data_IF_518462765820
#
_entry.id   IF_518462765820
#
_cell.length_a   1.000
_cell.length_b   1.000
_cell.length_c   1.000
_cell.angle_alpha   90.00
_cell.angle_beta   90.00
_cell.angle_gamma   90.00
#
_symmetry.space_group_name_H-M   'P 1'
#
loop_
_entity.id
_entity.type
_entity.pdbx_description
1 polymer ?
#
# COMPACT_ATOMS: atom_id res chain seq x y z
N UNK A 1 16.94 -20.21 13.90
CA UNK A 1 16.37 -18.82 13.68
C UNK A 1 15.34 -18.39 13.26
N UNK A 2 14.36 -18.05 14.02
CA UNK A 2 12.93 -17.77 13.19
C UNK A 2 13.27 -16.34 12.52
N UNK A 3 12.94 -17.22 10.53
CA UNK A 3 13.12 -15.66 9.61
C UNK A 3 12.53 -14.70 10.23
N UNK A 4 13.14 -13.46 10.61
CA UNK A 4 12.91 -12.09 10.80
C UNK A 4 11.57 -11.61 9.59
N UNK A 5 10.17 -11.47 9.96
CA UNK A 5 9.30 -11.64 9.73
C UNK A 5 9.11 -10.54 8.92
N UNK A 6 8.35 -9.93 7.72
CA UNK A 6 8.31 -8.83 6.92
C UNK A 6 7.63 -7.97 7.62
N UNK A 7 7.91 -7.01 8.18
CA UNK A 7 6.50 -5.56 8.08
C UNK A 7 6.46 -4.59 7.49
N UNK A 8 4.89 -4.36 7.74
CA UNK A 8 4.42 -2.93 7.16
C UNK A 8 5.16 -1.35 7.11
N UNK A 9 5.20 -0.68 6.18
CA UNK A 9 5.26 0.76 6.32
C UNK A 9 3.95 1.00 5.41
N UNK A 10 2.94 1.45 6.35
CA UNK A 10 1.51 2.70 5.23
C UNK A 10 2.03 4.09 5.70
N UNK A 11 2.78 4.76 4.71
CA UNK A 11 3.11 5.83 4.68
C UNK A 11 1.96 7.33 4.24
N UNK A 12 1.62 7.63 5.16
CA UNK A 12 0.09 8.37 5.03
C UNK A 12 0.44 10.16 5.63
N UNK A 13 2.23 10.45 5.43
CA UNK A 13 2.44 11.97 5.55
C UNK A 13 1.82 12.40 4.56
N UNK A 14 2.53 14.11 4.44
CA UNK A 14 1.97 15.02 3.68
C UNK A 14 1.15 15.95 3.61
N UNK A 15 1.46 17.09 2.80
CA UNK A 15 0.45 18.23 3.35
C UNK A 15 -0.98 17.89 2.30
N UNK A 16 -0.88 16.86 1.13
CA UNK A 16 -2.00 17.23 0.26
C UNK A 16 -2.41 18.43 -0.66
N UNK A 17 -1.72 19.22 -0.79
CA UNK A 17 -1.64 20.75 -1.33
C UNK A 17 -2.07 20.88 -2.35
N UNK A 18 -2.10 19.86 -3.55
CA UNK A 18 -2.24 19.32 -4.57
C UNK A 18 -4.33 19.26 -4.57
N UNK A 19 -4.95 19.00 -3.99
CA UNK A 19 -5.74 18.76 -3.20
C UNK A 19 -6.53 20.04 -2.74
N UNK A 20 -6.64 20.87 -1.93
CA UNK A 20 -6.78 22.28 -1.81
C UNK A 20 -8.42 22.38 -2.23
N UNK A 21 -9.19 23.09 -2.29
CA UNK A 21 -9.52 23.17 -0.58
C UNK A 21 -10.10 22.06 0.36
N UNK A 22 -9.99 21.09 -0.38
CA UNK A 22 -10.28 19.59 -0.14
C UNK A 22 -9.80 19.13 1.54
N UNK A 23 -8.78 19.31 1.50
CA UNK A 23 -7.67 18.54 2.33
C UNK A 23 -7.09 20.19 3.44
N UNK A 24 -7.95 21.05 3.53
CA UNK A 24 -7.26 21.54 5.02
C UNK A 24 -7.84 21.27 5.89
N UNK A 25 -9.14 20.53 5.70
CA UNK A 25 -9.42 19.81 7.16
C UNK A 25 -9.32 18.82 7.53
N UNK A 26 -8.40 17.86 6.65
CA UNK A 26 -8.41 16.71 6.87
C UNK A 26 -7.25 16.02 6.11
N UNK A 27 -6.52 14.85 6.31
CA UNK A 27 -5.86 14.21 6.09
C UNK A 27 -5.98 13.64 4.15
N UNK A 28 -5.32 14.23 2.76
CA UNK A 28 -5.32 13.08 1.80
C UNK A 28 -6.08 11.41 2.09
N UNK A 29 -5.17 10.90 2.55
CA UNK A 29 -5.68 9.37 2.81
C UNK A 29 -6.89 9.51 3.68
N UNK A 30 -7.62 10.12 4.09
CA UNK A 30 -9.12 9.91 4.86
C UNK A 30 -10.17 10.21 3.73
N UNK A 31 -9.76 10.83 2.72
CA UNK A 31 -11.08 11.29 1.64
C UNK A 31 -11.92 9.82 0.99
N UNK A 32 -12.74 10.16 0.99
CA UNK A 32 -13.27 8.56 0.54
C UNK A 32 -12.96 8.08 -0.94
N UNK A 33 -13.06 7.64 -1.38
CA UNK A 33 -12.84 6.65 -2.52
C UNK A 33 -14.21 5.79 -2.27
N UNK A 34 -15.07 6.20 -2.90
CA UNK A 34 -16.59 5.93 -3.04
C UNK A 34 -17.45 5.29 -1.72
N UNK A 35 -16.88 4.37 -1.12
CA UNK A 35 -17.36 3.74 -0.09
C UNK A 35 -17.10 3.90 1.37
N UNK A 36 -15.36 3.80 1.21
CA UNK A 36 -14.74 3.50 1.98
C UNK A 36 -13.51 4.67 2.57
N UNK A 37 -12.65 5.15 3.19
CA UNK A 37 -11.54 6.01 3.23
C UNK A 37 -10.42 5.41 2.60
N UNK A 38 -9.96 6.35 1.56
CA UNK A 38 -8.71 5.99 0.96
C UNK A 38 -7.52 4.97 1.53
N UNK A 39 -7.47 5.56 2.81
CA UNK A 39 -6.18 4.72 3.53
C UNK A 39 -6.26 2.89 3.91
N UNK A 40 -7.54 2.45 3.81
CA UNK A 40 -8.21 1.25 3.40
C UNK A 40 -7.83 0.13 2.10
N UNK A 41 -7.65 1.52 1.26
CA UNK A 41 -6.85 0.13 -0.31
C UNK A 41 -5.72 -0.05 -0.07
N UNK A 42 -4.30 0.70 0.24
CA UNK A 42 -2.97 0.84 0.71
C UNK A 42 -2.84 -0.28 1.57
N UNK A 43 -3.68 0.19 2.88
CA UNK A 43 -3.67 -1.16 3.98
C UNK A 43 -4.26 -2.37 3.76
N UNK A 44 -4.91 -2.61 2.99
CA UNK A 44 -5.26 -3.97 2.34
C UNK A 44 -4.41 -4.60 1.59
N UNK A 45 -3.41 -3.97 0.69
CA UNK A 45 -2.39 -4.34 -0.19
C UNK A 45 -1.47 -5.21 0.66
N UNK A 46 -0.93 -4.32 1.99
CA UNK A 46 0.16 -4.97 3.37
C UNK A 46 -0.66 -6.20 3.69
N UNK A 47 -1.95 -6.42 3.88
CA UNK A 47 -2.62 -7.50 4.26
C UNK A 47 -2.69 -8.37 3.21
N UNK A 48 -2.81 -8.78 2.16
CA UNK A 48 -2.59 -9.52 1.54
C UNK A 48 -1.80 -9.42 0.90
N UNK A 49 -0.29 -9.08 1.08
CA UNK A 49 1.03 -9.49 1.33
C UNK A 49 1.16 -10.33 2.94
N UNK A 50 0.17 -10.59 3.53
CA UNK A 50 0.17 -11.71 4.76
C UNK A 50 0.90 -10.70 5.64
N UNK A 51 1.13 -9.63 5.70
CA UNK A 51 1.65 -8.57 7.21
C UNK A 51 0.73 -7.84 8.38
N UNK A 52 0.91 -8.15 9.27
CA UNK A 52 0.21 -7.89 10.31
C UNK A 52 0.57 -6.84 11.23
N UNK A 53 2.38 -6.35 10.94
CA UNK A 53 2.59 -5.33 12.13
C UNK A 53 3.04 -4.94 10.89
N UNK A 54 2.15 -3.35 11.39
CA UNK A 54 2.39 -2.56 10.26
C UNK A 54 2.51 -0.86 11.02
N UNK A 55 3.60 -0.12 10.53
CA UNK A 55 3.93 1.08 10.87
C UNK A 55 2.90 2.10 9.92
N UNK A 56 2.04 3.07 10.68
CA UNK A 56 1.42 3.66 9.82
C UNK A 56 1.74 5.07 10.63
N UNK A 57 2.59 6.01 8.97
CA UNK A 57 3.22 7.17 9.08
C UNK A 57 2.33 8.54 8.83
N UNK A 58 2.13 9.31 9.84
CA UNK A 58 1.71 10.29 9.72
C UNK A 58 1.85 11.82 9.94
N UNK A 59 1.79 12.97 9.44
CA UNK A 59 1.64 14.17 9.83
C UNK A 59 1.16 14.46 11.48
N UNK A 60 1.94 15.03 12.37
CA UNK A 60 1.30 15.43 13.97
C UNK A 60 -0.17 15.87 14.05
N UNK A 61 -0.52 16.50 12.92
CA UNK A 61 -2.06 16.92 12.77
C UNK A 61 -2.96 15.79 12.63
N UNK A 62 -3.16 14.89 11.87
CA UNK A 62 -3.78 14.18 11.19
C UNK A 62 -3.89 12.41 12.06
N UNK A 63 -2.44 12.34 13.11
CA UNK A 63 -2.47 11.39 13.89
C UNK A 63 -3.87 10.83 14.62
N UNK A 64 -4.39 11.74 14.76
CA UNK A 64 -5.48 11.27 16.12
C UNK A 64 -6.58 11.09 14.78
N UNK A 65 -6.64 11.77 13.82
CA UNK A 65 -7.97 11.39 12.86
C UNK A 65 -7.87 9.83 12.29
N UNK A 66 -6.46 9.27 12.07
CA UNK A 66 -6.37 7.94 11.78
C UNK A 66 -6.31 7.55 12.92
N UNK A 67 -6.04 7.36 14.11
CA UNK A 67 -6.05 6.43 15.35
C UNK A 67 -7.96 6.27 15.08
N UNK A 68 -8.87 7.04 14.95
CA UNK A 68 -10.09 7.15 15.38
C UNK A 68 -10.71 5.97 13.87
N UNK A 69 -9.86 6.01 12.88
CA UNK A 69 -10.48 5.27 11.73
C UNK A 69 -10.03 3.73 11.65
N UNK A 70 -8.73 3.81 12.26
CA UNK A 70 -8.06 2.49 11.80
C UNK A 70 -7.95 2.02 13.04
N UNK A 71 -7.72 2.57 14.55
CA UNK A 71 -7.93 1.75 15.84
C UNK A 71 -6.08 1.93 16.07
N UNK A 72 -6.04 0.49 16.77
CA UNK A 72 -4.67 -0.64 16.82
C UNK A 72 -4.77 -1.61 15.92
N UNK A 73 -5.78 -1.69 15.11
CA UNK A 73 -5.87 -2.56 14.16
C UNK A 73 -6.16 -4.59 14.71
N UNK A 74 -6.87 -4.21 15.84
CA UNK A 74 -6.88 -5.41 16.65
C UNK A 74 -8.07 -5.81 15.83
N UNK A 75 -9.16 -5.01 15.44
CA UNK A 75 -10.38 -5.44 15.02
C UNK A 75 -9.89 -6.12 13.56
N UNK A 76 -9.10 -6.17 13.03
CA UNK A 76 -8.67 -7.07 11.49
C UNK A 76 -7.74 -8.03 12.03
N UNK A 77 -7.00 -7.88 13.32
CA UNK A 77 -6.09 -9.43 13.90
C UNK A 77 -4.32 -8.34 13.65
N UNK A 78 -4.64 -7.49 13.51
CA UNK A 78 -3.25 -6.03 13.13
C UNK A 78 -2.91 -6.04 14.26
N UNK A 79 -1.28 -5.36 14.03
CA UNK A 79 -0.74 -4.53 15.36
C UNK A 79 -0.62 -3.13 14.47
N UNK A 80 -1.26 -2.16 14.68
CA UNK A 80 -0.89 -0.75 14.22
C UNK A 80 -0.34 -0.02 15.11
N UNK A 81 1.50 0.66 14.45
CA UNK A 81 2.17 1.20 15.06
C UNK A 81 1.66 2.56 14.52
N UNK A 82 2.12 4.16 15.35
CA UNK A 82 1.90 5.39 14.78
C UNK A 82 3.12 5.72 14.83
N UNK A 83 3.60 6.78 13.71
CA UNK A 83 5.00 7.28 13.76
C UNK A 83 4.70 8.51 13.06
N UNK A 84 4.83 9.71 13.82
CA UNK A 84 4.94 11.35 13.27
C UNK A 84 6.05 11.37 12.49
N UNK A 85 5.61 12.24 11.30
CA UNK A 85 6.78 12.74 10.45
C UNK A 85 6.38 14.32 10.60
N UNK A 86 7.27 14.92 11.45
CA UNK A 86 7.15 16.77 11.38
C UNK A 86 7.20 17.10 9.97
N UNK A 87 7.78 17.24 9.39
CA UNK A 87 7.82 17.61 7.45
C UNK A 87 8.08 16.73 6.75
N UNK A 88 7.50 16.76 5.82
CA UNK A 88 7.81 15.97 4.10
C UNK A 88 8.99 16.26 3.93
N UNK A 89 9.73 15.13 4.37
CA UNK A 89 11.51 15.26 4.45
C UNK A 89 11.80 14.04 3.01
N UNK A 90 10.76 13.29 2.52
CA UNK A 90 10.82 12.31 1.31
C UNK A 90 10.46 11.29 1.44
N UNK A 91 10.15 10.33 0.80
CA UNK A 91 9.67 8.78 0.88
C UNK A 91 11.02 8.12 1.47
N UNK A 92 11.31 8.02 1.28
CA UNK A 92 13.21 7.35 1.71
C UNK A 92 13.30 7.54 3.83
N UNK A 93 12.53 8.83 3.60
CA UNK A 93 12.55 8.98 5.38
C UNK A 93 11.99 7.98 6.07
N UNK A 94 10.62 7.44 5.64
CA UNK A 94 9.79 6.58 6.21
C UNK A 94 10.91 5.37 6.68
N UNK A 95 11.67 4.61 6.15
CA UNK A 95 12.86 4.05 6.89
C UNK A 95 13.32 4.66 8.32
N UNK A 96 13.83 5.49 8.04
CA UNK A 96 14.64 5.98 9.15
C UNK A 96 13.83 6.49 10.27
N UNK A 97 12.50 6.52 9.25
CA UNK A 97 11.65 7.32 11.05
C UNK A 97 11.33 5.87 11.25
N UNK A 98 11.05 4.44 11.09
CA UNK A 98 10.81 3.40 11.29
C UNK A 98 11.55 2.45 11.76
N UNK A 99 12.74 2.85 12.10
CA UNK A 99 14.39 1.97 11.94
C UNK A 99 14.32 1.17 13.24
N UNK A 100 13.55 1.88 14.42
CA UNK A 100 13.52 1.08 15.61
C UNK A 100 12.22 -0.29 15.76
N UNK A 101 10.64 0.16 14.96
CA UNK A 101 9.75 -0.50 14.87
C UNK A 101 10.13 -1.75 13.72
N UNK A 102 11.17 -1.58 12.36
CA UNK A 102 11.91 -2.74 11.51
C UNK A 102 12.60 -3.81 12.51
N UNK A 103 13.44 -3.07 13.27
CA UNK A 103 14.24 -4.01 13.97
C UNK A 103 15.44 -4.44 13.29
N UNK A 104 15.79 -4.26 12.00
CA UNK A 104 16.29 -5.55 10.97
C UNK A 104 15.49 -6.14 10.23
N UNK A 105 14.19 -5.76 10.75
CA UNK A 105 13.42 -7.00 9.76
C UNK A 105 13.23 -6.58 8.29
N UNK A 106 12.80 -7.07 7.88
CA UNK A 106 12.49 -6.93 5.67
C UNK A 106 11.14 -5.98 6.10
N UNK A 107 11.06 -5.25 4.96
CA UNK A 107 9.75 -4.53 5.26
C UNK A 107 9.11 -4.36 3.77
N UNK A 108 7.72 -4.30 4.17
CA UNK A 108 6.81 -3.42 2.43
C UNK A 108 6.29 -2.23 3.17
N UNK A 109 6.97 -1.04 2.16
CA UNK A 109 6.08 -0.31 2.19
C UNK A 109 5.11 -0.13 1.36
N UNK A 110 3.90 0.40 1.38
CA UNK A 110 3.38 1.32 0.74
C UNK A 110 2.34 2.80 1.03
N UNK A 111 3.03 3.71 -0.11
CA UNK A 111 2.01 4.80 -0.25
C UNK A 111 0.37 4.95 0.01
N UNK A 112 0.09 5.82 1.25
CA UNK A 112 -1.31 5.82 1.29
C UNK A 112 -2.39 6.44 0.87
N UNK A 113 -2.12 6.95 -0.48
CA UNK A 113 -2.41 7.67 -2.03
C UNK A 113 -2.99 6.33 -3.12
N UNK A 114 -2.21 5.17 -2.83
CA UNK A 114 -2.00 4.31 -4.05
C UNK A 114 -3.11 3.25 -3.53
N UNK A 115 -3.88 3.30 -4.93
CA UNK A 115 -4.74 1.73 -5.23
C UNK A 115 -4.09 1.06 -6.31
N UNK A 116 -4.12 -0.34 -5.47
CA UNK A 116 -3.73 -1.03 -6.69
C UNK A 116 -5.01 -2.12 -6.81
N UNK A 117 -5.50 -2.55 -7.99
CA UNK A 117 -6.01 -3.54 -8.24
C UNK A 117 -5.91 -4.33 -9.64
N UNK A 118 -6.48 -6.03 -9.33
CA UNK A 118 -5.82 -6.69 -10.52
C UNK A 118 -5.83 -8.26 -10.57
N UNK A 119 -6.36 -8.98 -11.18
CA UNK A 119 -6.21 -10.32 -11.43
C UNK A 119 -4.50 -11.00 -10.66
N UNK A 120 -4.54 -11.61 -9.75
CA UNK A 120 -3.15 -12.33 -9.69
C UNK A 120 -2.08 -10.94 -8.40
N UNK A 121 -2.84 -10.12 -8.17
CA UNK A 121 -2.20 -9.28 -6.93
C UNK A 121 -1.34 -9.93 -6.18
N UNK A 122 -2.00 -11.12 -4.86
CA UNK A 122 -1.83 -11.53 -4.28
C UNK A 122 -0.92 -12.49 -4.44
N UNK A 123 -0.65 -12.94 -5.59
CA UNK A 123 0.66 -13.88 -6.26
C UNK A 123 1.92 -13.16 -6.22
N UNK A 124 1.86 -11.77 -7.17
CA UNK A 124 2.89 -10.99 -6.86
C UNK A 124 3.48 -10.45 -5.82
N UNK A 125 2.37 -10.09 -4.83
CA UNK A 125 2.59 -9.80 -2.99
C UNK A 125 3.76 -10.95 -2.74
N UNK A 126 3.17 -12.22 -2.74
CA UNK A 126 3.72 -13.34 -2.46
C UNK A 126 5.29 -14.02 -2.67
N UNK A 127 5.24 -13.43 -3.77
CA UNK A 127 6.96 -13.57 -4.76
C UNK A 127 7.85 -12.60 -4.56
N UNK A 128 7.40 -11.28 -3.96
CA UNK A 128 7.85 -10.21 -3.80
C UNK A 128 8.17 -10.95 -1.91
N UNK A 129 7.19 -11.10 -1.54
CA UNK A 129 7.65 -11.47 0.26
C UNK A 129 8.42 -12.83 0.14
N UNK A 130 8.72 -13.31 -0.60
CA UNK A 130 9.45 -14.29 -0.89
C UNK A 130 11.32 -14.42 -0.97
N UNK A 131 11.89 -13.16 -1.08
CA UNK A 131 12.94 -12.28 -1.48
C UNK A 131 13.10 -11.99 0.25
N UNK A 132 14.41 -12.69 0.89
CA UNK A 132 15.06 -11.83 2.17
C UNK A 132 15.84 -11.01 2.01
N UNK A 133 16.52 -10.76 0.40
CA UNK A 133 17.82 -9.88 0.81
C UNK A 133 17.26 -9.03 -0.91
N UNK A 134 17.81 -7.65 -1.04
CA UNK A 134 17.50 -6.69 -1.95
C UNK A 134 15.81 -5.93 -2.10
N UNK A 135 16.16 -5.68 -3.28
CA UNK A 135 14.97 -4.53 -3.15
C UNK A 135 13.77 -5.31 -3.92
N UNK A 136 12.69 -5.34 -4.37
CA UNK A 136 11.81 -5.61 -5.39
C UNK A 136 10.69 -4.20 -5.66
N UNK A 137 10.75 -3.51 -6.87
CA UNK A 137 9.58 -2.55 -7.02
C UNK A 137 8.87 -3.48 -7.75
N UNK A 138 7.30 -2.58 -8.09
CA UNK A 138 6.22 -2.55 -9.20
C UNK A 138 6.52 -1.75 -10.25
N UNK A 139 6.58 -2.10 -11.10
CA UNK A 139 6.51 -1.35 -12.63
C UNK A 139 5.19 -1.34 -13.11
N UNK A 140 4.46 -0.56 -13.48
CA UNK A 140 3.49 -0.35 -14.51
C UNK A 140 3.56 0.83 -15.62
N UNK A 141 3.04 0.34 -16.71
CA UNK A 141 2.94 0.76 -17.64
C UNK A 141 2.04 2.25 -18.09
N UNK A 142 2.59 3.56 -17.94
CA UNK A 142 2.08 4.92 -17.85
C UNK A 142 2.14 5.32 -18.90
N UNK A 143 1.34 6.28 -19.50
CA UNK A 143 1.10 7.17 -20.74
C UNK A 143 2.11 8.21 -20.57
N UNK A 144 2.40 8.70 -19.01
CA UNK A 144 2.89 10.41 -18.92
C UNK A 144 4.12 9.96 -17.80
N UNK A 145 5.05 8.72 -18.12
CA UNK A 145 5.97 8.66 -17.11
C UNK A 145 6.55 9.62 -16.75
N UNK A 146 7.19 10.85 -16.96
CA UNK A 146 8.15 11.66 -16.35
C UNK A 146 7.45 12.55 -15.37
N UNK A 147 6.39 12.14 -14.58
CA UNK A 147 5.41 12.50 -13.65
C UNK A 147 5.82 11.63 -12.60
N UNK A 148 6.65 10.26 -12.55
CA UNK A 148 6.95 9.31 -11.75
C UNK A 148 8.50 8.54 -12.03
N UNK A 149 8.74 8.17 -10.84
CA UNK A 149 10.25 7.70 -10.78
C UNK A 149 10.31 6.56 -12.04
N UNK A 150 11.02 6.97 -12.86
CA UNK A 150 10.83 5.92 -13.63
C UNK A 150 11.95 4.31 -14.05
N UNK A 151 11.20 3.05 -14.18
CA UNK A 151 12.71 2.37 -14.69
C UNK A 151 12.62 1.85 -15.58
N UNK A 152 14.10 1.06 -16.09
CA UNK A 152 14.33 0.93 -17.19
C UNK A 152 15.43 -0.40 -17.29
N UNK A 153 14.39 -1.42 -17.92
CA UNK A 153 14.71 -2.89 -18.22
C UNK A 153 15.87 -2.89 -19.57
N UNK A 154 16.64 -4.33 -19.49
CA UNK A 154 17.22 -4.75 -20.49
C UNK A 154 16.10 -6.33 -21.37
N UNK A 155 16.75 -6.62 -21.92
CA UNK A 155 15.68 -8.00 -22.71
C UNK A 155 15.66 -8.50 -22.18
N UNK A 156 16.63 -9.31 -20.70
CA UNK A 156 16.02 -9.83 -19.88
C UNK A 156 15.47 -9.73 -18.83
N UNK A 157 14.33 -8.25 -18.74
CA UNK A 157 14.05 -7.71 -17.57
C UNK A 157 14.79 -7.64 -16.36
N UNK A 158 15.99 -7.23 -16.78
CA UNK A 158 16.77 -6.72 -15.21
C UNK A 158 17.19 -5.61 -15.38
N UNK A 159 17.24 -5.32 -14.41
CA UNK A 159 16.74 -3.10 -13.73
C UNK A 159 18.18 -2.83 -14.63
N UNK A 160 18.00 -1.57 -15.75
CA UNK A 160 19.47 -1.29 -15.85
C UNK A 160 20.00 0.65 -15.34
N UNK A 161 18.25 1.00 -15.27
CA UNK A 161 18.09 2.34 -14.37
C UNK A 161 17.37 2.70 -14.21
N UNK A 162 16.86 3.32 -12.76
CA UNK A 162 16.19 3.97 -12.19
C UNK A 162 16.63 5.32 -11.97
N UNK A 163 15.30 6.30 -12.11
CA UNK A 163 14.86 8.21 -12.32
C UNK A 163 14.18 8.70 -11.81
N UNK A 164 14.35 9.33 -10.93
CA UNK A 164 13.08 10.47 -10.18
C UNK A 164 12.92 11.03 -11.07
N UNK A 165 11.61 11.14 -12.05
CA UNK A 165 10.89 12.75 -12.53
C UNK A 165 11.81 13.10 -13.61
N UNK A 166 12.29 12.22 -14.60
CA UNK A 166 13.09 12.50 -15.96
C UNK A 166 12.66 13.20 -16.53
N UNK A 167 13.03 14.39 -17.07
CA UNK A 167 12.58 15.18 -18.35
C UNK A 167 12.62 14.85 -19.33
N UNK A 168 13.16 13.36 -19.81
CA UNK A 168 12.79 12.25 -20.83
C UNK A 168 13.17 11.27 -20.10
N UNK A 169 11.70 10.29 -20.45
CA UNK A 169 11.47 8.97 -19.29
C UNK A 169 12.50 7.65 -20.50
N UNK A 170 13.34 7.32 -19.79
CA UNK A 170 14.12 5.86 -20.56
C UNK A 170 12.58 4.55 -20.96
N UNK A 171 11.85 4.81 -20.03
CA UNK A 171 10.96 3.95 -20.33
C UNK A 171 9.67 4.40 -19.86
N UNK A 172 8.28 3.52 -20.35
CA UNK A 172 7.44 4.23 -20.14
C UNK A 172 6.86 3.24 -18.86
N UNK A 173 7.65 2.67 -18.18
CA UNK A 173 7.52 1.55 -16.25
C UNK A 173 7.70 2.76 -15.52
N UNK A 174 6.34 3.22 -14.80
CA UNK A 174 6.33 3.95 -13.62
C UNK A 174 6.79 2.90 -12.29
N UNK A 175 7.82 3.25 -11.56
CA UNK A 175 7.84 2.93 -10.07
C UNK A 175 6.34 3.11 -9.25
N UNK A 176 5.77 2.22 -9.03
CA UNK A 176 4.41 2.19 -7.91
C UNK A 176 4.74 2.65 -6.56
N UNK A 177 4.23 3.47 -6.18
CA UNK A 177 3.91 3.45 -5.02
C UNK A 177 3.86 1.88 -3.13
N UNK A 178 4.60 1.07 -4.15
CA UNK A 178 4.81 -0.51 -3.38
C UNK A 178 6.03 -0.43 -3.23
N UNK A 179 7.07 -0.83 -2.25
CA UNK A 179 8.24 -1.50 -2.14
C UNK A 179 8.54 -2.43 -1.21
N UNK A 180 9.33 -3.50 -1.70
CA UNK A 180 9.52 -4.61 -0.83
C UNK A 180 11.07 -4.42 -0.55
N UNK A 181 11.74 -3.91 0.62
CA UNK A 181 12.89 -3.75 1.26
C UNK A 181 13.77 -4.73 1.70
N UNK A 182 15.08 -5.45 1.76
CA UNK A 182 15.29 -5.98 3.08
C UNK A 182 15.75 -5.05 3.84
N UNK A 183 16.05 -5.72 5.48
CA UNK A 183 16.23 -4.74 6.76
C UNK A 183 17.69 -4.20 6.46
N UNK A 184 18.42 -3.89 5.40
CA UNK A 184 19.09 -2.75 4.98
C UNK A 184 18.44 -1.74 4.86
N UNK A 185 17.11 -1.32 4.77
CA UNK A 185 16.67 -0.43 3.88
C UNK A 185 16.76 1.04 4.79
N UNK A 186 16.92 0.87 6.46
CA UNK A 186 16.99 2.06 7.00
C UNK A 186 18.56 2.79 7.34
N UNK A 187 19.48 1.70 6.99
CA UNK A 187 20.94 2.03 7.10
C UNK A 187 21.17 2.67 5.78
N UNK A 188 20.77 2.32 4.85
CA UNK A 188 21.03 2.72 3.50
C UNK A 188 20.02 4.09 3.45
N UNK A 189 18.73 4.63 3.52
CA UNK A 189 18.12 5.62 3.92
C UNK A 189 18.76 6.96 4.50
N UNK A 190 19.74 6.15 5.58
CA UNK A 190 21.12 6.98 6.49
C UNK A 190 21.87 7.85 5.58
N UNK A 191 22.13 7.00 4.57
CA UNK A 191 23.01 7.37 3.24
C UNK A 191 22.88 8.73 2.46
N UNK A 192 21.52 8.50 2.15
CA UNK A 192 20.52 8.68 0.56
C UNK A 192 20.53 10.30 1.08
N UNK A 193 21.74 11.27 -0.16
CA UNK A 193 21.71 12.86 0.18
C UNK A 193 20.25 13.41 -0.06
N UNK A 194 20.11 14.48 0.08
CA UNK A 194 18.39 15.34 -0.19
C UNK A 194 18.71 15.92 -1.61
N UNK A 195 17.65 15.80 -2.24
CA UNK A 195 17.90 16.28 -3.62
C UNK A 195 17.61 17.92 -3.75
N UNK A 196 17.71 18.10 -5.00
CA UNK A 196 17.33 19.55 -4.98
C UNK A 196 16.18 19.97 -4.22
N UNK A 197 15.29 19.66 -4.26
CA UNK A 197 13.95 19.53 -3.54
C UNK A 197 14.36 19.85 -2.16
N UNK A 198 14.93 19.30 -1.33
CA UNK A 198 15.37 19.10 0.08
C UNK A 198 14.90 17.67 0.23
N UNK A 199 14.17 17.16 -0.38
CA UNK A 199 13.44 15.63 -0.22
C UNK A 199 14.35 14.31 -0.19
N UNK A 200 14.65 13.30 0.52
CA UNK A 200 15.52 12.10 0.75
C UNK A 200 14.26 11.16 -0.19
N UNK A 201 15.12 10.97 -1.59
CA UNK A 201 14.27 10.03 -3.05
C UNK A 201 14.23 8.69 -2.25
N UNK A 202 13.05 8.46 -2.66
CA UNK A 202 12.87 6.97 -2.51
C UNK A 202 14.08 6.59 -3.94
N UNK A 203 14.12 6.94 -4.80
CA UNK A 203 14.70 6.51 -6.15
C UNK A 203 16.30 6.66 -6.24
N UNK A 204 16.72 7.42 -5.26
CA UNK A 204 18.18 7.48 -4.59
C UNK A 204 18.66 6.33 -3.96
N UNK A 205 17.63 5.68 -2.88
CA UNK A 205 18.04 4.76 -1.66
C UNK A 205 17.88 3.62 -2.92
N UNK A 206 16.62 3.71 -4.19
CA UNK A 206 17.06 1.76 -4.69
C UNK A 206 17.88 2.03 -5.68
N UNK A 207 18.78 3.25 -5.67
CA UNK A 207 19.94 3.60 -7.05
C UNK A 207 20.89 2.68 -6.17
N UNK A 208 21.20 2.55 -4.63
CA UNK A 208 22.24 1.87 -3.83
C UNK A 208 21.65 0.19 -4.44
N UNK A 209 20.12 -0.17 -4.52
CA UNK A 209 20.25 -1.86 -4.39
C UNK A 209 20.45 -1.89 -5.92
N UNK A 210 20.53 -1.38 -7.15
CA UNK A 210 20.55 -1.57 -8.45
C UNK A 210 22.23 -1.73 -8.93
N UNK A 211 22.66 -0.35 -7.83
CA UNK A 211 24.75 -0.47 -8.10
C UNK A 211 24.97 -1.89 -7.67
N UNK A 212 24.17 -2.40 -6.44
CA UNK A 212 24.70 -3.94 -6.45
C UNK A 212 24.42 -5.18 -6.85
N UNK A 213 23.42 -4.98 -8.04
CA UNK A 213 22.52 -6.41 -8.66
C UNK A 213 21.94 -6.78 -7.83
N UNK A 214 21.05 -5.82 -6.86
CA UNK A 214 19.83 -6.74 -5.86
C UNK A 214 18.82 -6.21 -6.04
N UNK A 215 18.81 -5.03 -6.89
CA UNK A 215 17.04 -4.71 -7.52
C UNK A 215 16.85 -5.13 -8.12
N UNK A 216 15.29 -5.48 -8.30
CA UNK A 216 14.16 -6.21 -9.06
C UNK A 216 13.13 -5.70 -9.55
N UNK A 217 12.23 -5.83 -10.45
CA UNK A 217 11.22 -5.17 -11.28
C UNK A 217 9.97 -5.82 -11.44
N UNK A 218 8.87 -6.48 -10.26
CA UNK A 218 7.90 -6.86 -10.91
C UNK A 218 6.93 -6.40 -12.23
N UNK A 219 6.60 -6.63 -13.00
CA UNK A 219 5.71 -6.10 -14.32
C UNK A 219 4.21 -6.14 -14.11
N UNK A 220 3.33 -5.04 -13.32
CA UNK A 220 2.70 -5.40 -13.47
C UNK A 220 1.62 -5.10 -15.23
N UNK A 221 1.29 -6.21 -15.60
CA UNK A 221 0.69 -6.33 -17.11
C UNK A 221 -0.76 -5.83 -16.70
N UNK A 222 -1.28 -6.29 -18.61
CA UNK A 222 -2.31 -5.62 -18.57
C UNK A 222 -3.48 -6.82 -17.81
N UNK A 223 -4.39 -5.54 -17.05
CA UNK A 223 -5.70 -6.23 -15.93
C UNK A 223 -5.16 -5.49 -14.57
N UNK A 224 -4.18 -5.39 -15.00
CA UNK A 224 -3.50 -4.06 -13.80
C UNK A 224 -3.89 -2.81 -13.65
N UNK A 225 -4.91 -2.22 -12.40
CA UNK A 225 -4.98 -0.85 -11.77
C UNK A 225 -4.41 -0.52 -11.30
N UNK A 226 -3.33 0.67 -10.94
CA UNK A 226 -2.72 1.36 -10.16
C UNK A 226 -3.63 3.18 -10.54
N UNK A 227 -3.87 3.46 -9.42
CA UNK A 227 -4.32 4.81 -9.24
C UNK A 227 -3.45 5.42 -8.14
N UNK A 228 -2.54 6.60 -7.98
CA UNK A 228 -2.11 7.45 -7.42
C UNK A 228 -2.51 8.70 -6.80
N UNK A 229 -4.24 8.82 -7.31
CA UNK A 229 -5.05 10.09 -6.59
C UNK A 229 -4.41 11.36 -6.06
N UNK A 230 -3.62 11.66 -6.91
CA UNK A 230 -3.22 12.87 -6.73
C UNK A 230 -3.51 13.92 -7.31
N UNK A 231 -4.40 14.15 -7.77
CA UNK A 231 -5.64 14.88 -8.66
C UNK A 231 -6.85 14.96 -8.11
N UNK A 232 -7.26 15.84 -8.22
CA UNK A 232 -9.20 16.01 -8.04
C UNK A 232 -9.44 15.27 -8.99
N UNK A 233 -9.61 14.71 -10.72
CA UNK A 233 -9.87 14.27 -11.45
C UNK A 233 -9.29 12.79 -11.15
N UNK A 234 -7.88 12.42 -10.56
CA UNK A 234 -7.83 10.93 -10.56
C UNK A 234 -8.48 10.77 -8.96
N UNK A 235 -8.59 11.59 -7.98
CA UNK A 235 -9.20 11.37 -7.21
C UNK A 235 -11.14 10.33 -7.68
N UNK A 236 -11.55 11.84 -8.45
CA UNK A 236 -12.64 11.17 -9.14
C UNK A 236 -12.65 9.70 -9.47
N UNK A 237 -11.80 9.71 -10.55
CA UNK A 237 -11.39 8.40 -11.21
C UNK A 237 -11.36 7.43 -10.77
N UNK A 238 -10.66 7.39 -9.36
CA UNK A 238 -10.44 6.32 -8.88
C UNK A 238 -11.93 5.85 -7.79
N UNK A 239 -12.70 6.76 -7.52
CA UNK A 239 -13.68 6.44 -6.95
C UNK A 239 -15.04 5.79 -7.77
N UNK A 240 -14.56 6.69 -9.43
CA UNK A 240 -15.77 5.50 -10.04
C UNK A 240 -15.72 4.35 -10.95
N UNK A 241 -13.71 3.64 -10.48
CA UNK A 241 -12.97 2.64 -10.60
C UNK A 241 -13.75 1.68 -9.78
N UNK A 242 -13.38 1.78 -8.26
CA UNK A 242 -14.20 1.12 -7.87
C UNK A 242 -15.25 0.94 -7.38
N UNK A 243 -16.29 1.96 -7.89
CA UNK A 243 -18.01 2.11 -7.85
C UNK A 243 -18.61 1.06 -9.06
N UNK A 244 -17.58 1.07 -9.89
CA UNK A 244 -17.70 0.15 -11.22
C UNK A 244 -17.54 -1.22 -10.83
N UNK A 245 -16.62 -1.55 -10.63
CA UNK A 245 -15.88 -2.50 -10.06
C UNK A 245 -17.08 -3.22 -9.14
N UNK A 246 -17.24 -3.22 -8.05
CA UNK A 246 -18.02 -3.37 -6.85
C UNK A 246 -19.06 -3.68 -7.21
N UNK A 247 -19.99 -3.13 -8.16
CA UNK A 247 -21.25 -2.84 -8.61
C UNK A 247 -21.37 -3.87 -9.61
N UNK A 248 -20.43 -4.39 -10.79
CA UNK A 248 -20.81 -5.27 -11.60
C UNK A 248 -20.38 -6.66 -10.99
N UNK A 249 -19.13 -6.82 -10.04
CA UNK A 249 -18.79 -7.99 -9.59
C UNK A 249 -19.78 -8.24 -8.11
N UNK A 250 -20.10 -7.06 -7.58
CA UNK A 250 -21.37 -7.69 -6.09
C UNK A 250 -20.15 -8.10 -4.86
N UNK A 251 -18.67 -7.55 -5.32
CA UNK A 251 -17.53 -8.06 -4.08
C UNK A 251 -17.08 -6.32 -3.54
N UNK A 252 -16.35 -6.44 -2.76
CA UNK A 252 -15.59 -5.26 -1.48
C UNK A 252 -13.86 -5.15 -2.87
N UNK A 253 -13.42 -3.93 -2.92
CA UNK A 253 -12.38 -3.96 -3.34
C UNK A 253 -11.64 -2.83 -2.02
N UNK A 254 -10.32 -3.68 -1.58
CA UNK A 254 -9.96 -3.59 -0.68
C UNK A 254 -10.64 -2.84 0.68
N UNK A 255 -10.86 -4.24 1.16
CA UNK A 255 -11.96 -4.56 2.55
C UNK A 255 -10.93 -5.35 3.09
N UNK A 256 -10.63 -4.58 4.65
CA UNK A 256 -10.10 -5.12 5.49
C UNK A 256 -10.36 -6.18 5.90
N UNK A 257 -11.91 -6.21 6.37
CA UNK A 257 -12.15 -7.30 7.19
C UNK A 257 -12.77 -8.49 6.19
N UNK A 258 -12.94 -8.28 4.78
CA UNK A 258 -13.00 -9.42 4.30
C UNK A 258 -11.61 -10.26 4.22
N UNK A 259 -10.58 -9.39 4.17
CA UNK A 259 -9.48 -10.08 4.11
C UNK A 259 -8.95 -10.53 5.23
N UNK A 260 -9.23 -9.77 6.74
CA UNK A 260 -8.85 -10.64 7.71
C UNK A 260 -9.79 -11.81 7.53
N UNK A 261 -10.67 -12.11 7.53
CA UNK A 261 -10.95 -12.86 7.72
C UNK A 261 -11.07 -14.46 6.57
N UNK A 262 -10.97 -13.90 5.23
CA UNK A 262 -10.49 -14.65 4.68
C UNK A 262 -8.84 -15.39 5.29
N UNK A 263 -7.99 -14.78 5.47
CA UNK A 263 -6.96 -15.24 5.87
C UNK A 263 -6.87 -15.68 7.36
N UNK A 264 -8.10 -16.09 8.01
CA UNK A 264 -8.54 -16.49 9.21
C UNK A 264 -7.52 -15.72 10.56
N UNK A 265 -7.48 -14.46 10.41
CA UNK A 265 -7.09 -13.53 11.46
C UNK A 265 -8.05 -13.13 12.56
N UNK A 266 -9.64 -12.95 11.44
CA UNK A 266 -10.81 -13.02 12.64
C UNK A 266 -11.71 -13.89 12.25
N UNK A 267 -12.14 -14.58 13.51
CA UNK A 267 -13.25 -15.37 13.54
C UNK A 267 -14.56 -14.86 12.62
N UNK A 268 -15.57 -16.06 12.26
CA UNK A 268 -16.99 -15.69 11.62
C UNK A 268 -17.36 -14.92 12.49
N UNK A 269 -17.18 -14.79 13.94
CA UNK A 269 -18.69 -13.68 15.17
C UNK A 269 -17.70 -12.69 15.28
N UNK A 270 -16.76 -12.71 15.17
CA UNK A 270 -15.98 -11.01 14.86
C UNK A 270 -16.71 -10.50 13.76
N UNK A 271 -16.40 -10.75 12.51
CA UNK A 271 -16.71 -10.19 11.59
C UNK A 271 -17.97 -9.99 11.56
N UNK A 272 -19.19 -10.99 12.21
CA UNK A 272 -20.24 -10.67 11.85
C UNK A 272 -20.38 -9.93 12.94
N UNK A 273 -20.12 -9.95 14.30
CA UNK A 273 -19.91 -8.30 14.85
C UNK A 273 -20.04 -7.03 14.30
N UNK A 274 -18.80 -6.94 13.32
CA UNK A 274 -18.36 -5.63 12.44
C UNK A 274 -19.56 -5.43 11.86
N UNK A 275 -19.88 -6.47 10.95
CA UNK A 275 -21.12 -6.41 9.86
C UNK A 275 -22.55 -5.99 10.13
N UNK A 276 -22.69 -6.44 11.45
CA UNK A 276 -24.27 -5.97 12.04
C UNK A 276 -23.96 -4.43 12.67
N UNK A 277 -22.85 -3.77 12.94
CA UNK A 277 -22.73 -2.16 13.65
C UNK A 277 -22.60 -1.81 11.80
N UNK A 278 -22.50 -2.26 11.12
CA UNK A 278 -22.38 -1.34 9.45
C UNK A 278 -23.40 -1.90 8.87
N UNK A 279 -24.63 -2.91 9.04
CA UNK A 279 -25.87 -3.49 8.31
C UNK A 279 -26.70 -1.87 7.64
N UNK A 280 -26.58 -0.87 8.27
CA UNK A 280 -27.44 0.23 7.42
C UNK A 280 -26.81 0.39 6.31
N UNK A 281 -25.58 0.32 5.85
CA UNK A 281 -25.41 1.04 4.79
C UNK A 281 -24.39 -0.52 3.46
N UNK A 282 -24.03 0.09 2.10
CA UNK A 282 -23.97 -1.47 1.68
C UNK A 282 -22.78 -2.27 1.94
N UNK A 283 -21.60 -1.42 2.49
CA UNK A 283 -20.54 -2.10 3.15
C UNK A 283 -20.71 -3.00 3.97
N UNK A 284 -21.47 -2.96 5.24
CA UNK A 284 -22.22 -3.82 6.60
C UNK A 284 -22.64 -4.95 6.01
N UNK A 285 -24.03 -4.84 4.57
CA UNK A 285 -24.44 -5.96 3.84
C UNK A 285 -23.83 -6.46 3.00
N UNK A 286 -22.39 -6.55 2.38
CA UNK A 286 -21.41 -7.15 1.41
C UNK A 286 -21.13 -7.92 2.91
N UNK A 287 -20.62 -7.34 3.88
CA UNK A 287 -20.10 -8.05 4.56
C UNK A 287 -20.64 -9.47 5.11
N UNK A 288 -22.10 -8.64 5.07
CA UNK A 288 -23.01 -10.09 5.64
C UNK A 288 -23.15 -10.92 4.79
N UNK A 289 -23.10 -10.78 2.95
CA UNK A 289 -23.09 -11.61 1.95
C UNK A 289 -21.54 -12.65 1.94
N UNK A 290 -20.57 -11.73 2.33
CA UNK A 290 -19.13 -13.05 2.47
C UNK A 290 -19.39 -13.93 3.70
N UNK A 291 -20.63 -13.73 4.43
CA UNK A 291 -20.15 -14.78 5.89
C UNK A 291 -21.57 -15.73 5.41
N UNK A 292 -22.73 -15.45 4.56
CA UNK A 292 -23.32 -16.33 3.99
C UNK A 292 -22.77 -17.24 2.96
N UNK A 293 -21.77 -16.15 2.19
CA UNK A 293 -20.69 -17.48 0.99
C UNK A 293 -20.59 -18.34 2.12
N UNK A 294 -19.59 -17.89 2.84
CA UNK A 294 -18.54 -18.93 3.69
C UNK A 294 -19.63 -20.07 4.16
N UNK A 295 -20.68 -20.00 4.79
CA UNK A 295 -21.42 -20.70 5.46
C UNK A 295 -21.76 -21.99 4.33
N UNK A 296 -22.56 -21.21 3.30
CA UNK A 296 -23.00 -21.94 1.84
C UNK A 296 -21.60 -22.82 1.20
N UNK A 297 -20.58 -22.56 1.67
CA UNK A 297 -19.26 -23.11 1.05
C UNK A 297 -18.64 -24.77 1.74
N UNK A 298 -19.13 -24.47 3.29
CA UNK A 298 -18.74 -25.32 3.88
C UNK A 298 -19.75 -26.67 3.71
N UNK A 299 -19.24 -27.76 3.14
CA UNK A 299 -20.01 -29.27 2.91
C UNK A 299 -20.77 -29.74 4.08
N UNK A 300 -22.45 -30.21 4.41
CA UNK A 300 -22.78 -30.59 5.42
C UNK A 300 -22.24 -31.78 5.54
N UNK A 301 -21.30 -31.42 6.67
CA UNK A 301 -20.90 -33.46 6.83
C UNK A 301 -21.79 -33.93 7.70
N UNK A 302 -22.58 -34.85 7.48
CA UNK A 302 -22.71 -35.80 8.44
C UNK A 302 -23.61 -35.38 8.61
N UNK A 303 -24.78 -36.67 7.81
CA UNK A 303 -25.55 -37.73 9.30
C UNK A 303 -25.33 -39.04 8.83
#
# INVERSE_FOLDING_TARGET
>A
MAANRRKGILLAGGTGSRLWPITLGTSKQLLPIYDKPMIYYPLSVLMLAGIREIAVITTPQDQDQFRRVLGDGAQWGLQLSYVVQDHPGGLAQAYTLTEDFLDGAPSCMVLGDNIFFGHGLPELLAEADAKPTGGTVFGYHVADPERYGVVAMDAQGRVTQIIEKPAVAPSNYAVTGLYFLDGTAPARAHQVQPSARGEVEITSLLEMYLAEGSLEVQRMGRGFAWLDTGTHDSLLDAGNFVRTLQKRQGMQTGCPEEIAFAKGWISEAELQTIAEKLAKNDYGKQLLAVLREARSAVPVSGS
#
